data_IF_388222035733
#
_entry.id   IF_388222035733
#
_cell.length_a   1.000
_cell.length_b   1.000
_cell.length_c   1.000
_cell.angle_alpha   90.00
_cell.angle_beta   90.00
_cell.angle_gamma   90.00
#
_symmetry.space_group_name_H-M   'P 1'
#
loop_
_entity.id
_entity.type
_entity.pdbx_description
1 polymer ?
#
# COMPACT_ATOMS: atom_id res chain seq x y z
N UNK A 1 1.64 -26.92 -4.58
CA UNK A 1 0.76 -26.90 -5.18
C UNK A 1 1.49 -26.90 -6.74
N UNK A 2 0.70 -27.30 -7.69
CA UNK A 2 1.02 -28.19 -9.23
C UNK A 2 1.39 -26.76 -10.21
N UNK A 3 2.43 -25.89 -10.32
CA UNK A 3 2.29 -25.16 -11.48
C UNK A 3 2.15 -25.78 -12.96
N UNK A 4 0.75 -25.67 -13.29
CA UNK A 4 0.03 -25.77 -14.14
C UNK A 4 0.47 -25.14 -15.62
N UNK A 5 0.63 -26.00 -16.89
CA UNK A 5 1.27 -25.16 -18.27
C UNK A 5 0.28 -25.30 -18.95
N UNK A 6 -0.35 -24.41 -19.14
CA UNK A 6 -1.69 -24.25 -20.23
C UNK A 6 -1.00 -23.96 -21.62
N UNK A 7 -1.54 -25.12 -22.96
CA UNK A 7 -1.51 -24.41 -24.32
C UNK A 7 -2.54 -23.41 -24.25
N UNK A 8 -2.21 -22.34 -24.58
CA UNK A 8 -3.59 -21.29 -24.47
C UNK A 8 -4.02 -21.48 -25.90
N UNK A 9 -3.16 -21.23 -26.77
CA UNK A 9 -3.80 -21.49 -28.32
C UNK A 9 -5.27 -22.67 -28.06
N UNK A 10 -4.68 -23.81 -27.43
CA UNK A 10 -5.90 -25.27 -27.50
C UNK A 10 -6.78 -25.18 -26.63
N UNK A 11 -6.67 -24.22 -25.28
CA UNK A 11 -8.17 -23.72 -25.08
C UNK A 11 -9.00 -22.96 -25.52
N UNK A 12 -10.01 -23.60 -25.24
CA UNK A 12 -11.38 -23.03 -25.92
C UNK A 12 -11.71 -21.85 -25.46
N UNK A 13 -12.53 -20.86 -25.18
CA UNK A 13 -12.67 -19.50 -24.99
C UNK A 13 -13.28 -19.79 -23.27
N UNK A 14 -13.81 -20.33 -23.12
CA UNK A 14 -14.46 -20.29 -21.52
C UNK A 14 -12.95 -20.62 -20.87
N UNK A 15 -12.16 -22.06 -20.95
CA UNK A 15 -11.33 -22.01 -20.19
C UNK A 15 -9.94 -21.36 -20.14
N UNK A 16 -9.74 -20.39 -21.67
CA UNK A 16 -9.12 -19.17 -21.49
C UNK A 16 -9.57 -17.97 -20.79
N UNK A 17 -11.04 -18.10 -20.70
CA UNK A 17 -11.13 -16.84 -19.22
C UNK A 17 -10.98 -16.75 -18.24
N UNK A 18 -10.90 -18.43 -18.03
CA UNK A 18 -10.45 -18.90 -16.02
C UNK A 18 -9.37 -19.07 -15.93
N UNK A 19 -8.30 -18.86 -17.16
CA UNK A 19 -6.67 -18.78 -17.02
C UNK A 19 -6.55 -17.62 -16.58
N UNK A 20 -6.90 -16.69 -17.35
CA UNK A 20 -7.11 -14.97 -16.64
C UNK A 20 -7.42 -14.78 -15.37
N UNK A 21 -8.73 -15.17 -14.93
CA UNK A 21 -9.50 -14.85 -13.72
C UNK A 21 -8.65 -14.41 -12.76
N UNK A 22 -9.14 -13.14 -11.90
CA UNK A 22 -8.46 -13.24 -10.76
C UNK A 22 -8.90 -13.88 -10.09
N UNK A 23 -8.12 -14.54 -8.65
CA UNK A 23 -8.94 -15.23 -7.32
C UNK A 23 -10.24 -13.94 -6.40
N UNK A 24 -10.90 -15.13 -6.75
CA UNK A 24 -12.12 -14.21 -6.61
C UNK A 24 -12.25 -14.43 -4.80
N UNK A 25 -12.23 -12.88 -3.82
CA UNK A 25 -12.32 -13.23 -2.58
C UNK A 25 -13.42 -13.87 -2.04
N UNK A 26 -13.54 -14.73 -1.34
CA UNK A 26 -14.82 -15.69 -0.95
C UNK A 26 -15.00 -14.59 0.66
N UNK A 27 -17.03 -14.47 0.77
CA UNK A 27 -17.33 -13.54 1.94
C UNK A 27 -17.29 -12.23 1.53
N UNK A 28 -17.50 -11.67 0.43
CA UNK A 28 -16.94 -10.23 -0.08
C UNK A 28 -18.00 -9.23 1.29
N UNK A 29 -18.85 -10.11 1.07
CA UNK A 29 -20.41 -8.78 1.60
C UNK A 29 -20.45 -9.16 2.97
N UNK A 30 -20.13 -10.31 3.79
CA UNK A 30 -19.65 -10.51 4.87
C UNK A 30 -18.49 -9.24 5.60
N UNK A 31 -17.59 -9.19 5.07
CA UNK A 31 -16.58 -8.73 5.23
C UNK A 31 -16.51 -7.22 4.85
N UNK A 32 -17.29 -6.75 3.97
CA UNK A 32 -18.00 -5.39 3.96
C UNK A 32 -19.10 -4.63 5.33
N UNK A 33 -19.55 -5.79 5.48
CA UNK A 33 -20.66 -5.18 6.76
C UNK A 33 -19.71 -5.58 7.85
N UNK A 34 -18.88 -6.50 7.91
CA UNK A 34 -18.15 -6.08 9.41
C UNK A 34 -17.17 -4.78 9.37
N UNK A 35 -16.34 -4.58 7.95
CA UNK A 35 -15.72 -2.86 7.73
C UNK A 35 -16.87 -2.10 7.93
N UNK A 36 -17.99 -2.22 7.73
CA UNK A 36 -19.20 -1.15 7.78
C UNK A 36 -19.49 -0.85 9.40
N UNK A 37 -19.55 -2.04 9.99
CA UNK A 37 -19.73 -1.80 11.50
C UNK A 37 -18.44 -0.92 12.29
N UNK A 38 -17.11 -1.38 11.81
CA UNK A 38 -16.19 -1.05 12.25
C UNK A 38 -15.70 0.33 11.97
N UNK A 39 -16.45 0.67 11.28
CA UNK A 39 -16.23 2.61 10.87
C UNK A 39 -17.73 3.34 11.45
N UNK A 40 -18.92 2.43 11.66
CA UNK A 40 -19.63 3.27 12.72
C UNK A 40 -19.18 3.22 14.07
N UNK A 41 -18.65 1.34 14.17
CA UNK A 41 -18.36 2.17 15.91
C UNK A 41 -16.78 3.39 15.98
N UNK A 42 -16.17 3.26 15.11
CA UNK A 42 -14.53 4.55 15.25
C UNK A 42 -15.57 5.48 14.81
N UNK A 43 -16.58 5.87 14.40
CA UNK A 43 -17.08 7.38 13.95
C UNK A 43 -17.81 7.64 15.29
N UNK A 44 -18.62 6.72 16.21
CA UNK A 44 -19.20 6.81 17.40
C UNK A 44 -18.45 7.03 19.01
N UNK A 45 -17.06 6.49 18.88
CA UNK A 45 -16.21 6.31 19.81
C UNK A 45 -14.95 6.26 19.64
N UNK A 46 -14.52 7.26 18.67
CA UNK A 46 -13.63 7.99 18.67
C UNK A 46 -12.26 6.84 18.70
N UNK A 47 -11.27 6.97 19.74
CA UNK A 47 -9.89 6.73 19.69
C UNK A 47 -10.14 5.43 20.67
N UNK A 48 -10.88 5.15 21.66
CA UNK A 48 -11.52 4.41 22.42
C UNK A 48 -12.22 2.74 21.46
N UNK A 49 -12.70 2.65 20.37
CA UNK A 49 -12.82 1.88 19.75
C UNK A 49 -11.56 1.45 18.49
N UNK A 50 -10.85 2.47 18.25
CA UNK A 50 -9.16 2.23 17.47
C UNK A 50 -8.74 1.53 18.87
N UNK A 51 -8.41 1.64 19.83
CA UNK A 51 -7.77 1.50 20.99
C UNK A 51 -8.17 -0.09 21.12
N UNK A 52 -9.26 -0.52 21.10
CA UNK A 52 -10.48 -1.64 21.33
C UNK A 52 -9.72 -2.73 19.91
N UNK A 53 -9.94 -2.39 19.10
CA UNK A 53 -9.23 -3.40 17.97
C UNK A 53 -7.88 -3.33 17.24
N UNK A 54 -6.97 -2.11 17.92
CA UNK A 54 -5.80 -2.34 18.03
C UNK A 54 -5.18 -3.75 18.97
N UNK A 55 -5.89 -3.58 20.57
CA UNK A 55 -5.76 -4.59 21.15
C UNK A 55 -6.05 -5.87 20.69
N UNK A 56 -6.93 -6.13 20.13
CA UNK A 56 -7.82 -6.91 19.29
C UNK A 56 -6.68 -7.85 18.42
N UNK A 57 -6.11 -6.84 17.50
CA UNK A 57 -6.10 -7.37 16.01
C UNK A 57 -4.70 -6.98 15.31
N UNK A 58 -3.65 -5.64 16.18
CA UNK A 58 -2.54 -5.20 16.00
C UNK A 58 -1.74 -5.47 16.78
N UNK A 59 -1.70 -6.72 17.80
CA UNK A 59 -0.39 -7.07 18.82
C UNK A 59 -0.29 -6.67 20.20
N UNK A 60 -1.66 -5.81 19.86
CA UNK A 60 -1.31 -5.19 21.34
C UNK A 60 -2.25 -3.64 21.56
N UNK A 61 -2.76 -3.25 22.18
CA UNK A 61 -3.16 -1.71 21.70
C UNK A 61 -1.96 -0.61 22.33
N UNK A 62 -1.63 0.04 21.74
CA UNK A 62 -0.30 0.62 22.41
C UNK A 62 -0.55 1.99 23.06
N UNK A 63 0.04 2.24 24.07
CA UNK A 63 0.20 3.26 24.94
C UNK A 63 -0.31 4.46 24.57
N UNK A 64 0.41 5.09 23.91
CA UNK A 64 -0.12 6.32 22.83
C UNK A 64 -0.38 5.96 21.77
N UNK A 65 -1.43 6.35 21.07
CA UNK A 65 -2.03 6.18 19.72
C UNK A 65 -1.13 7.37 18.97
N UNK A 66 -0.50 8.49 19.33
CA UNK A 66 0.54 8.72 18.66
C UNK A 66 1.64 8.76 19.31
N UNK A 67 2.55 8.37 18.01
CA UNK A 67 4.20 8.15 18.24
C UNK A 67 5.21 8.91 19.11
N UNK A 68 5.17 9.24 20.23
CA UNK A 68 6.06 9.86 20.67
C UNK A 68 7.76 10.02 19.74
N UNK A 69 7.72 11.34 20.29
CA UNK A 69 8.96 12.00 19.34
C UNK A 69 10.52 11.02 19.75
N UNK A 70 10.59 11.18 21.39
CA UNK A 70 11.45 9.92 21.54
C UNK A 70 11.59 9.15 21.04
N UNK A 71 10.80 7.78 20.72
CA UNK A 71 10.55 6.95 19.97
C UNK A 71 10.69 6.80 18.65
N UNK A 72 10.49 8.31 17.85
CA UNK A 72 10.54 8.16 16.57
C UNK A 72 12.42 8.62 16.33
N UNK A 73 12.84 8.95 17.37
CA UNK A 73 14.65 9.27 17.41
C UNK A 73 14.87 8.64 17.04
N UNK A 74 15.23 7.53 18.35
CA UNK A 74 15.72 6.22 19.08
C UNK A 74 15.42 4.90 17.86
N UNK A 75 14.16 5.59 17.44
CA UNK A 75 13.91 4.24 16.03
C UNK A 75 15.02 4.56 15.02
N UNK A 76 15.84 5.85 14.24
CA UNK A 76 16.61 5.97 13.20
C UNK A 76 18.44 5.60 13.74
N UNK A 77 18.31 5.83 15.03
CA UNK A 77 19.44 5.78 15.80
C UNK A 77 19.90 4.41 16.05
N UNK A 78 18.50 3.58 15.72
CA UNK A 78 18.81 1.64 16.01
C UNK A 78 19.02 0.85 14.77
N UNK A 79 19.23 1.87 13.82
CA UNK A 79 19.33 0.99 12.49
C UNK A 79 20.54 0.91 12.33
N UNK A 80 20.96 0.11 11.49
CA UNK A 80 22.59 0.10 10.99
C UNK A 80 22.54 0.54 9.77
N UNK A 81 24.18 1.17 9.97
CA UNK A 81 24.15 2.19 9.30
C UNK A 81 24.14 1.61 7.65
N UNK A 82 24.26 0.58 7.01
CA UNK A 82 23.91 -0.29 5.75
C UNK A 82 22.40 -0.10 5.27
N UNK A 83 21.54 -0.41 5.99
CA UNK A 83 20.26 0.14 6.27
C UNK A 83 19.39 1.78 6.04
N UNK A 84 20.17 1.97 6.83
CA UNK A 84 19.85 3.97 6.49
C UNK A 84 20.59 4.07 5.54
N UNK A 85 21.52 4.04 4.49
CA UNK A 85 22.12 4.25 3.29
C UNK A 85 21.28 3.68 2.06
N UNK A 86 20.75 2.10 2.72
CA UNK A 86 19.87 1.61 1.82
C UNK A 86 18.45 2.50 1.56
N UNK A 87 17.83 3.11 2.32
CA UNK A 87 16.93 3.73 2.65
C UNK A 87 16.61 5.00 1.63
N UNK A 88 17.39 5.98 2.24
CA UNK A 88 17.96 7.31 1.11
C UNK A 88 18.49 7.08 -0.05
N UNK A 89 19.11 6.02 0.00
CA UNK A 89 19.16 5.23 -1.85
C UNK A 89 18.15 5.18 -2.63
N UNK A 90 16.78 4.38 -1.52
CA UNK A 90 15.34 4.70 -2.11
C UNK A 90 14.69 5.65 -2.49
N UNK A 91 14.99 6.19 -1.53
CA UNK A 91 14.17 7.73 -1.31
C UNK A 91 15.02 8.72 -2.59
N UNK A 92 16.12 8.74 -2.65
CA UNK A 92 16.68 9.41 -3.20
C UNK A 92 15.98 8.88 -5.16
N UNK A 93 16.26 8.12 -5.30
CA UNK A 93 16.11 7.41 -6.87
C UNK A 93 14.77 7.96 -6.89
N UNK A 94 13.26 7.28 -5.95
CA UNK A 94 12.03 7.87 -5.64
C UNK A 94 11.53 9.39 -6.26
N UNK A 95 12.44 10.13 -4.71
CA UNK A 95 12.12 11.29 -5.63
C UNK A 95 12.47 11.90 -7.03
N UNK A 96 13.61 11.65 -7.55
CA UNK A 96 14.27 11.50 -9.12
C UNK A 96 13.22 11.65 -10.12
N UNK A 97 12.55 10.35 -9.89
CA UNK A 97 11.19 10.18 -10.51
C UNK A 97 9.96 10.45 -10.42
N UNK A 98 9.56 10.93 -9.35
CA UNK A 98 8.15 11.50 -9.39
C UNK A 98 8.57 13.50 -9.31
N UNK A 99 9.38 13.75 -9.04
CA UNK A 99 10.08 15.31 -9.08
C UNK A 99 9.76 15.25 -10.82
N UNK A 100 10.28 14.68 -11.73
CA UNK A 100 10.68 14.66 -12.97
C UNK A 100 9.12 14.40 -13.97
N UNK A 101 7.71 14.09 -13.14
CA UNK A 101 6.73 14.23 -13.81
C UNK A 101 5.69 15.27 -12.98
N UNK A 102 6.53 16.38 -12.71
CA UNK A 102 6.24 17.58 -12.45
C UNK A 102 5.68 18.28 -13.83
N UNK A 103 4.10 18.81 -14.01
CA UNK A 103 3.74 19.40 -15.17
C UNK A 103 4.39 20.75 -15.23
N UNK A 104 4.54 21.28 -16.06
CA UNK A 104 4.78 23.18 -15.97
C UNK A 104 3.18 23.64 -15.85
N UNK A 105 3.13 24.74 -15.73
CA UNK A 105 2.24 25.59 -15.95
C UNK A 105 1.41 25.51 -17.41
N UNK A 106 0.32 25.33 -17.16
CA UNK A 106 -0.54 25.62 -18.97
C UNK A 106 -1.06 26.52 -18.50
N UNK A 107 -0.85 27.52 -19.56
CA UNK A 107 -1.79 28.43 -20.06
C UNK A 107 -1.93 29.10 -21.65
N UNK A 108 -2.56 29.26 -22.16
CA UNK A 108 -2.93 29.52 -23.36
C UNK A 108 -4.22 30.60 -23.89
N UNK A 109 -4.33 31.35 -24.69
CA UNK A 109 -5.85 32.22 -25.20
C UNK A 109 -5.90 31.21 -26.41
N UNK A 110 -7.12 30.34 -26.34
CA UNK A 110 -8.19 29.74 -26.66
C UNK A 110 -8.82 30.39 -28.21
N UNK A 111 -9.15 31.47 -27.66
CA UNK A 111 -9.56 32.91 -28.73
C UNK A 111 -9.02 33.44 -28.71
N UNK A 112 -9.29 35.02 -29.20
CA UNK A 112 -9.23 36.43 -28.65
C UNK A 112 -9.78 36.54 -27.42
N UNK A 113 -8.64 37.02 -26.77
CA UNK A 113 -9.35 37.57 -25.41
C UNK A 113 -9.16 36.35 -24.22
N UNK A 114 -9.65 34.91 -24.50
CA UNK A 114 -10.47 34.01 -23.75
C UNK A 114 -8.96 33.39 -23.66
N UNK A 115 -8.17 33.61 -22.06
CA UNK A 115 -7.48 32.66 -21.51
C UNK A 115 -7.61 31.20 -20.66
N UNK A 116 -7.08 30.19 -21.23
CA UNK A 116 -7.66 28.41 -20.35
C UNK A 116 -6.05 28.53 -19.30
N UNK A 117 -6.30 28.11 -18.37
CA UNK A 117 -5.16 28.07 -17.33
C UNK A 117 -5.23 26.73 -16.33
N UNK A 118 -4.62 26.02 -16.17
CA UNK A 118 -4.24 24.67 -15.62
C UNK A 118 -3.27 24.97 -14.47
N UNK A 119 -3.81 25.03 -13.29
CA UNK A 119 -3.07 24.99 -11.92
C UNK A 119 -3.37 23.98 -11.61
N UNK A 120 -2.39 23.33 -10.55
CA UNK A 120 -2.39 22.35 -9.76
C UNK A 120 -2.17 22.94 -8.23
N UNK A 121 -2.73 22.02 -7.36
CA UNK A 121 -2.89 22.27 -6.09
C UNK A 121 -2.46 21.18 -5.13
N UNK A 122 -2.13 21.13 -4.03
CA UNK A 122 -1.82 19.85 -2.92
C UNK A 122 -3.04 19.53 -2.96
N UNK A 123 -3.00 18.72 -1.83
CA UNK A 123 -3.75 18.27 -1.17
C UNK A 123 -3.97 18.90 0.29
N UNK A 124 -4.39 18.82 0.98
CA UNK A 124 -4.35 19.91 2.20
C UNK A 124 -3.88 18.75 3.75
N UNK A 125 -4.93 17.61 3.11
CA UNK A 125 -4.29 16.48 4.73
C UNK A 125 -4.45 15.12 3.59
N UNK A 126 -3.41 14.00 3.64
CA UNK A 126 -3.05 13.30 3.27
C UNK A 126 -2.36 12.45 4.33
N UNK A 127 -3.27 11.29 4.31
CA UNK A 127 -3.21 9.88 5.16
C UNK A 127 -2.81 8.48 4.58
N UNK A 128 -1.26 8.63 5.04
CA UNK A 128 -0.91 7.56 4.50
C UNK A 128 -0.63 6.20 5.15
N UNK A 129 -0.94 4.64 4.58
CA UNK A 129 -0.83 3.47 5.93
C UNK A 129 0.04 2.94 5.03
N UNK A 130 1.01 2.19 6.20
CA UNK A 130 1.54 1.40 5.59
C UNK A 130 1.34 -0.15 6.46
N UNK A 131 1.26 -1.11 5.83
CA UNK A 131 0.93 -2.47 6.42
C UNK A 131 2.02 -2.92 7.43
N UNK A 132 1.94 -3.57 8.11
CA UNK A 132 2.83 -4.16 9.58
C UNK A 132 2.03 -5.35 9.29
N UNK A 133 2.98 -6.37 10.75
CA UNK A 133 2.26 -7.46 10.98
C UNK A 133 3.83 -8.68 10.56
N UNK A 134 3.60 -9.23 9.96
CA UNK A 134 4.84 -10.42 9.31
C UNK A 134 6.02 -10.04 9.37
N UNK A 135 6.02 -8.56 8.32
CA UNK A 135 7.11 -7.93 7.93
C UNK A 135 6.97 -6.96 7.67
N UNK A 136 7.88 -5.74 8.17
CA UNK A 136 7.41 -4.09 8.23
C UNK A 136 7.58 -3.95 6.47
N UNK A 137 7.14 -3.01 5.80
CA UNK A 137 7.02 -2.45 4.37
C UNK A 137 7.68 -0.61 4.65
N UNK A 138 8.96 -0.14 4.50
CA UNK A 138 9.15 0.55 4.59
C UNK A 138 9.13 1.41 2.87
N UNK A 139 9.32 0.76 2.14
CA UNK A 139 9.09 0.72 0.79
C UNK A 139 7.60 1.41 0.19
N UNK A 140 6.36 0.63 0.97
CA UNK A 140 5.64 1.52 1.11
C UNK A 140 5.06 2.77 1.14
N UNK A 141 6.11 3.11 2.53
CA UNK A 141 6.30 4.35 3.23
C UNK A 141 6.82 5.36 2.31
N UNK A 142 7.79 4.88 1.85
CA UNK A 142 8.66 6.02 0.78
C UNK A 142 7.50 5.93 -0.91
N UNK A 143 6.91 4.99 -1.00
CA UNK A 143 6.23 5.23 -2.33
C UNK A 143 5.16 6.22 -2.49
N UNK A 144 4.81 6.43 -1.07
CA UNK A 144 3.59 7.54 -0.92
C UNK A 144 3.88 8.85 -0.07
N UNK A 145 4.95 9.00 1.03
CA UNK A 145 5.36 10.13 1.12
C UNK A 145 6.16 10.64 0.22
N UNK A 146 7.07 10.37 -0.67
CA UNK A 146 7.71 11.49 -1.57
C UNK A 146 6.89 12.01 -2.39
N UNK A 147 6.10 11.23 -3.11
CA UNK A 147 4.98 12.19 -4.08
C UNK A 147 4.11 13.36 -3.17
N UNK A 148 3.70 12.73 -1.91
CA UNK A 148 2.77 13.94 -1.15
C UNK A 148 3.92 14.77 -0.50
N UNK A 149 5.10 14.78 -0.12
CA UNK A 149 6.09 15.35 -0.21
C UNK A 149 6.33 16.78 -1.16
N UNK A 150 6.51 15.95 -2.16
CA UNK A 150 6.96 16.75 -3.68
C UNK A 150 5.58 17.77 -3.87
N UNK A 151 4.37 17.20 -3.79
CA UNK A 151 3.40 17.76 -4.19
C UNK A 151 3.24 19.35 -3.59
N UNK A 152 3.59 19.02 -2.35
CA UNK A 152 3.52 19.92 -1.08
C UNK A 152 2.47 20.07 -0.22
N UNK A 153 2.10 18.74 0.04
CA UNK A 153 1.02 18.77 1.07
C UNK A 153 1.33 18.97 2.44
N UNK A 154 0.99 20.21 3.19
CA UNK A 154 1.06 20.43 4.05
C UNK A 154 1.02 19.42 5.28
N UNK A 155 -0.29 19.02 5.12
CA UNK A 155 -0.44 17.70 6.57
C UNK A 155 -0.39 16.65 5.94
N UNK A 156 0.49 15.43 6.77
CA UNK A 156 1.17 13.82 6.05
C UNK A 156 1.21 13.08 7.42
N UNK A 157 0.41 12.69 7.52
CA UNK A 157 0.04 11.70 8.62
C UNK A 157 -0.17 9.69 8.12
N UNK A 158 1.12 9.52 8.42
CA UNK A 158 1.03 7.60 8.94
C UNK A 158 0.41 7.44 10.14
N UNK A 159 -0.35 6.00 9.25
CA UNK A 159 -0.86 4.84 10.45
C UNK A 159 -0.07 3.51 10.06
N UNK A 160 0.12 3.22 11.12
CA UNK A 160 1.02 1.62 10.71
C UNK A 160 0.47 0.96 12.08
N UNK A 161 0.09 -0.43 11.82
CA UNK A 161 0.07 -1.18 13.28
C UNK A 161 1.37 -1.74 14.03
N UNK A 162 1.42 -1.56 15.50
CA UNK A 162 2.05 -1.75 16.09
C UNK A 162 2.58 -3.29 16.02
N UNK A 163 3.45 -3.77 16.27
CA UNK A 163 4.02 -5.14 16.31
C UNK A 163 3.77 -5.25 17.81
N UNK A 164 4.44 -6.57 18.38
CA UNK A 164 4.33 -7.02 19.67
C UNK A 164 4.54 -5.85 20.80
N UNK A 165 3.56 -5.89 21.68
CA UNK A 165 3.39 -4.34 22.97
C UNK A 165 3.15 -3.16 22.29
N UNK A 166 2.54 -3.28 20.73
CA UNK A 166 2.03 -1.69 20.17
C UNK A 166 2.68 -1.09 19.65
N UNK A 167 3.96 -1.34 19.40
CA UNK A 167 4.99 -0.22 19.06
C UNK A 167 5.21 -0.68 17.36
N UNK A 168 5.15 0.15 16.92
CA UNK A 168 5.64 0.43 15.10
C UNK A 168 7.22 -0.05 15.59
N UNK A 169 7.17 -0.91 13.75
CA UNK A 169 8.11 -1.47 13.67
C UNK A 169 9.09 -0.33 13.65
N UNK A 170 10.85 -0.64 13.77
CA UNK A 170 12.02 0.75 13.95
C UNK A 170 11.74 1.34 12.87
N UNK A 171 11.97 0.12 11.54
CA UNK A 171 12.58 0.84 10.06
C UNK A 171 11.41 1.55 9.42
N UNK A 172 9.97 1.37 10.04
CA UNK A 172 9.09 1.73 9.53
C UNK A 172 9.04 3.65 9.99
N UNK A 173 9.37 3.80 11.64
CA UNK A 173 9.84 5.04 11.81
C UNK A 173 10.64 5.81 11.67
N UNK A 174 12.13 5.28 11.62
CA UNK A 174 13.41 5.82 10.66
C UNK A 174 12.91 6.06 9.43
N UNK A 175 11.75 5.32 8.22
CA UNK A 175 11.72 6.00 7.39
C UNK A 175 10.84 7.15 7.50
N UNK A 176 9.65 7.18 8.07
CA UNK A 176 9.05 8.40 8.24
C UNK A 176 9.76 9.33 8.57
N UNK A 177 10.73 9.62 9.75
CA UNK A 177 11.85 10.62 10.05
C UNK A 177 12.55 11.02 8.51
N UNK A 178 13.11 9.61 7.86
CA UNK A 178 13.61 10.24 6.55
C UNK A 178 12.39 10.88 5.61
N UNK A 179 11.60 10.51 5.65
CA UNK A 179 10.88 11.23 4.84
C UNK A 179 10.14 12.27 5.15
N UNK A 180 10.32 12.71 6.63
CA UNK A 180 10.09 14.26 7.19
C UNK A 180 8.31 14.18 7.80
N UNK A 181 7.94 13.04 8.01
CA UNK A 181 6.82 12.61 8.74
C UNK A 181 6.35 12.60 10.04
N UNK A 182 5.93 13.28 10.54
CA UNK A 182 6.05 13.61 12.11
C UNK A 182 4.47 13.01 13.41
N UNK A 183 4.11 13.12 12.03
CA UNK A 183 2.50 12.64 13.07
C UNK A 183 2.33 10.84 12.62
N UNK A 184 2.65 10.87 13.21
CA UNK A 184 2.96 8.87 13.40
C UNK A 184 1.53 8.26 14.36
N UNK A 185 0.85 7.66 14.01
CA UNK A 185 -0.36 6.43 14.83
C UNK A 185 0.53 4.91 14.71
N UNK A 186 0.32 4.29 16.30
CA UNK A 186 0.72 3.00 15.85
C UNK A 186 -0.65 2.30 16.47
N UNK A 187 -1.60 2.36 15.06
CA UNK A 187 -2.81 1.52 14.39
C UNK A 187 -2.55 1.20 12.95
N UNK A 188 -3.27 0.07 12.98
CA UNK A 188 -3.74 -0.41 11.60
C UNK A 188 -5.52 -0.85 10.97
N UNK A 189 -5.33 -1.27 10.10
CA UNK A 189 -6.48 -2.32 9.77
C UNK A 189 -7.85 -1.22 9.48
N UNK A 190 -8.75 -1.72 9.41
CA UNK A 190 -9.96 -1.46 8.68
C UNK A 190 -10.21 -0.05 9.72
N UNK A 191 -10.05 -0.24 11.60
CA UNK A 191 -9.57 1.29 12.45
C UNK A 191 -9.03 2.38 11.84
N UNK A 192 -7.70 2.29 11.16
CA UNK A 192 -6.97 3.45 11.35
C UNK A 192 -7.68 4.35 10.00
N UNK A 193 -8.03 3.22 8.95
CA UNK A 193 -8.81 3.94 7.93
C UNK A 193 -9.86 4.56 8.15
N UNK A 194 -10.65 4.35 9.39
CA UNK A 194 -12.26 5.08 9.84
C UNK A 194 -11.29 6.28 10.51
N UNK A 195 -10.38 6.20 10.85
CA UNK A 195 -9.69 6.86 11.98
C UNK A 195 -9.37 8.00 11.04
N UNK A 196 -8.59 7.85 10.18
CA UNK A 196 -7.99 9.14 9.23
C UNK A 196 -9.15 9.84 8.28
N UNK A 197 -9.86 8.62 7.86
CA UNK A 197 -11.48 9.26 7.56
C UNK A 197 -12.23 9.86 7.87
N UNK A 198 -12.29 9.95 9.24
CA UNK A 198 -13.43 10.55 9.92
C UNK A 198 -12.89 11.43 11.22
N UNK A 199 -11.44 11.66 11.72
CA UNK A 199 -10.62 11.99 12.60
C UNK A 199 -11.85 11.36 13.99
N UNK A 200 -10.18 11.44 15.36
CA UNK A 200 -10.55 11.23 16.60
C UNK A 200 -10.28 12.30 17.27
N UNK A 201 -10.21 12.09 18.32
CA UNK A 201 -9.64 13.01 19.42
C UNK A 201 -8.15 13.04 18.94
N UNK A 202 -7.74 12.07 18.87
CA UNK A 202 -5.51 12.27 18.83
C UNK A 202 -5.62 12.16 17.07
N UNK A 203 -6.13 11.05 16.19
CA UNK A 203 -5.89 10.98 15.13
C UNK A 203 -6.85 12.75 13.99
N UNK A 204 -5.80 13.47 13.32
CA UNK A 204 -6.74 14.51 12.58
C UNK A 204 -6.95 13.74 11.26
N UNK A 205 -8.65 14.35 11.19
CA UNK A 205 -8.84 13.77 9.61
C UNK A 205 -8.31 13.98 8.77
N UNK A 206 -8.38 13.58 7.13
CA UNK A 206 -7.14 13.62 6.68
C UNK A 206 -8.48 13.63 4.84
N UNK A 207 -8.03 14.63 3.87
CA UNK A 207 -8.45 13.99 2.77
C UNK A 207 -8.61 13.27 1.88
N UNK A 208 -7.35 12.42 1.73
CA UNK A 208 -7.23 11.43 1.11
C UNK A 208 -6.38 10.58 1.96
N UNK A 209 -6.57 9.44 1.44
CA UNK A 209 -6.30 8.05 2.11
C UNK A 209 -4.97 7.47 0.83
N UNK A 210 -3.75 7.15 1.16
CA UNK A 210 -2.84 6.06 0.34
C UNK A 210 -2.16 4.84 1.05
N UNK A 211 -2.14 3.92 -0.01
CA UNK A 211 -1.34 3.31 0.93
C UNK A 211 -1.79 1.83 0.16
N UNK A 212 -1.38 0.54 0.14
CA UNK A 212 -1.85 -0.77 0.21
C UNK A 212 -2.59 -1.67 1.63
N UNK A 213 -2.88 -2.18 1.36
CA UNK A 213 -3.28 -3.53 2.80
C UNK A 213 -3.95 -4.49 2.73
N UNK A 214 -4.09 -5.13 3.09
CA UNK A 214 -5.24 -6.63 3.42
C UNK A 214 -6.53 -5.83 2.85
N UNK A 215 -7.59 -6.85 2.37
CA UNK A 215 -9.04 -7.01 2.10
C UNK A 215 -9.48 -6.09 3.23
N UNK A 216 -9.07 -6.17 4.24
CA UNK A 216 -9.97 -5.07 5.14
C UNK A 216 -9.64 -3.82 4.95
N UNK A 217 -8.81 -3.70 5.20
CA UNK A 217 -7.86 -1.99 4.45
C UNK A 217 -8.60 -1.48 3.23
N UNK A 218 -8.45 -2.11 2.43
CA UNK A 218 -9.07 -1.96 0.99
C UNK A 218 -10.61 -1.20 0.70
N UNK A 219 -11.29 -2.75 1.40
CA UNK A 219 -12.99 -2.41 2.24
C UNK A 219 -13.30 -1.27 2.50
N UNK A 220 -12.20 -0.93 3.49
CA UNK A 220 -12.24 0.40 4.42
C UNK A 220 -12.33 1.63 3.45
N UNK A 221 -11.39 1.73 2.89
CA UNK A 221 -10.87 2.73 2.38
C UNK A 221 -12.19 2.79 0.92
N UNK A 222 -12.45 1.93 0.50
CA UNK A 222 -13.90 1.86 -0.34
C UNK A 222 -14.76 2.68 0.29
N UNK A 223 -15.54 2.26 1.32
CA UNK A 223 -16.38 2.74 2.34
C UNK A 223 -16.19 3.59 2.45
N UNK A 224 -15.26 4.06 3.24
CA UNK A 224 -15.41 5.57 3.39
C UNK A 224 -15.11 6.54 1.90
N UNK A 225 -14.53 6.29 0.75
CA UNK A 225 -14.37 7.27 -0.12
C UNK A 225 -16.04 7.50 -1.26
N UNK A 226 -16.67 6.38 -0.77
CA UNK A 226 -18.29 6.14 -1.32
C UNK A 226 -19.08 6.99 -0.09
N UNK A 227 -18.27 7.61 0.87
CA UNK A 227 -19.08 8.85 2.14
C UNK A 227 -19.11 10.07 2.01
N UNK A 228 -19.77 11.07 1.78
CA UNK A 228 -19.47 12.22 1.65
C UNK A 228 -18.80 13.41 2.66
N UNK A 229 -19.05 12.63 4.18
CA UNK A 229 -18.46 13.09 5.12
C UNK A 229 -16.58 12.34 5.05
N UNK A 230 -16.33 11.36 4.35
CA UNK A 230 -15.36 10.35 4.55
C UNK A 230 -13.80 11.23 3.91
N UNK A 231 -13.35 10.46 3.15
CA UNK A 231 -12.00 10.64 2.37
C UNK A 231 -11.71 10.35 0.91
N UNK A 232 -11.19 10.42 0.53
CA UNK A 232 -10.83 10.01 -1.01
C UNK A 232 -10.35 9.00 -0.66
N UNK A 233 -9.84 7.57 -1.67
CA UNK A 233 -8.81 6.62 -1.61
C UNK A 233 -8.01 7.13 -3.16
N UNK A 234 -6.50 6.68 -3.04
CA UNK A 234 -5.81 6.51 -4.22
C UNK A 234 -6.42 5.75 -5.17
N UNK A 235 -6.43 4.08 -4.85
CA UNK A 235 -7.08 3.17 -6.17
C UNK A 235 -7.29 2.14 -5.12
N UNK A 236 -8.62 1.15 -5.94
CA UNK A 236 -8.82 0.11 -4.74
C UNK A 236 -7.44 -1.10 -4.96
N UNK A 237 -6.18 -1.00 -3.93
CA UNK A 237 -5.86 -2.18 -4.27
C UNK A 237 -6.44 -3.65 -4.09
N UNK A 238 -5.96 -4.66 -5.16
CA UNK A 238 -6.24 -5.80 -4.84
C UNK A 238 -5.03 -6.85 -4.64
N UNK A 239 -5.21 -8.00 -4.59
CA UNK A 239 -4.17 -9.02 -3.95
C UNK A 239 -2.92 -8.68 -5.59
N UNK A 240 -1.61 -9.01 -5.33
CA UNK A 240 -0.46 -8.47 -5.54
C UNK A 240 -0.47 -9.48 -7.05
N UNK A 241 0.15 -8.52 -8.02
CA UNK A 241 -0.29 -9.49 -9.45
C UNK A 241 1.15 -9.34 -10.12
N UNK A 242 2.17 -10.21 -10.88
CA UNK A 242 3.04 -10.33 -11.52
C UNK A 242 2.59 -11.19 -12.80
N UNK A 243 2.88 -10.52 -14.28
CA UNK A 243 3.11 -11.50 -15.81
C UNK A 243 4.66 -11.24 -16.00
N UNK A 244 5.17 -11.97 -15.88
CA UNK A 244 6.50 -12.20 -16.62
C UNK A 244 6.27 -12.54 -17.80
N UNK A 245 6.88 -12.35 -19.05
CA UNK A 245 6.67 -12.99 -20.64
C UNK A 245 8.02 -12.95 -21.17
N UNK A 246 8.28 -14.08 -21.62
CA UNK A 246 9.63 -14.58 -21.61
C UNK A 246 9.84 -15.53 -23.28
N UNK A 247 10.93 -15.02 -23.60
CA UNK A 247 10.97 -16.13 -24.78
C UNK A 247 12.17 -17.10 -24.53
N UNK A 248 12.70 -18.15 -25.49
CA UNK A 248 13.66 -19.33 -25.41
C UNK A 248 15.13 -18.31 -24.89
N UNK A 249 15.27 -16.95 -25.03
CA UNK A 249 16.02 -16.94 -24.90
C UNK A 249 16.44 -16.38 -23.14
N UNK A 250 15.64 -16.33 -22.20
CA UNK A 250 15.26 -16.33 -20.80
C UNK A 250 16.13 -17.15 -20.28
N UNK A 251 16.51 -16.68 -19.10
CA UNK A 251 17.12 -17.79 -17.80
C UNK A 251 15.93 -18.04 -17.03
N UNK A 252 15.90 -19.50 -17.00
CA UNK A 252 14.78 -20.21 -16.10
C UNK A 252 15.02 -19.22 -14.84
N UNK A 253 15.98 -19.78 -14.36
CA UNK A 253 16.54 -19.04 -12.77
C UNK A 253 16.04 -17.66 -12.43
N UNK A 254 15.91 -16.56 -13.29
CA UNK A 254 15.62 -15.17 -13.24
C UNK A 254 14.09 -15.19 -13.42
N UNK A 255 13.34 -16.05 -14.52
CA UNK A 255 12.06 -15.99 -14.49
C UNK A 255 11.32 -16.90 -13.20
N UNK A 256 12.35 -17.75 -12.55
CA UNK A 256 11.20 -18.50 -11.47
C UNK A 256 11.45 -17.71 -10.43
N UNK A 257 13.13 -16.84 -10.55
CA UNK A 257 12.70 -16.04 -8.73
C UNK A 257 11.82 -14.84 -8.70
N UNK A 258 11.64 -13.89 -9.91
CA UNK A 258 10.60 -13.50 -10.31
C UNK A 258 9.39 -12.97 -10.14
N UNK A 259 8.53 -14.71 -10.57
CA UNK A 259 7.73 -15.54 -9.93
C UNK A 259 7.00 -15.26 -8.87
N UNK A 260 8.26 -15.85 -8.16
CA UNK A 260 8.30 -16.20 -6.43
C UNK A 260 8.38 -15.09 -5.73
N UNK A 261 9.04 -13.73 -6.08
CA UNK A 261 8.97 -12.90 -5.70
C UNK A 261 7.79 -11.87 -5.40
N UNK A 262 6.73 -12.37 -5.84
CA UNK A 262 5.29 -11.47 -6.12
C UNK A 262 4.68 -12.64 -5.23
N UNK A 263 4.39 -14.14 -5.80
CA UNK A 263 4.09 -14.81 -5.32
C UNK A 263 4.24 -15.02 -3.21
N UNK A 264 5.52 -14.77 -2.66
CA UNK A 264 5.36 -14.86 -1.25
C UNK A 264 4.90 -13.39 -0.34
N UNK A 265 4.46 -12.74 -1.50
CA UNK A 265 3.67 -11.34 -0.70
C UNK A 265 2.87 -11.49 -0.02
N UNK A 266 1.40 -12.11 -0.69
CA UNK A 266 -0.02 -12.87 -0.22
C UNK A 266 -0.05 -13.91 -0.44
N UNK A 267 -1.21 -14.90 0.00
CA UNK A 267 -1.57 -15.89 -0.39
C UNK A 267 -2.31 -16.20 -1.54
N UNK A 268 -3.31 -14.98 -1.41
CA UNK A 268 -3.84 -14.51 -3.00
C UNK A 268 -3.26 -14.00 -4.11
N UNK A 269 -1.69 -13.89 -4.02
CA UNK A 269 -1.08 -13.25 -5.14
C UNK A 269 -1.27 -14.09 -6.17
N UNK A 270 -1.12 -13.66 -7.54
CA UNK A 270 -1.13 -13.98 -8.64
C UNK A 270 0.17 -13.86 -8.98
N UNK A 271 1.01 -15.10 -9.87
CA UNK A 271 2.10 -14.74 -10.53
C UNK A 271 2.07 -15.86 -12.19
N UNK A 272 2.14 -15.70 -13.24
CA UNK A 272 1.55 -15.67 -14.52
C UNK A 272 2.88 -15.73 -15.44
N UNK A 273 3.11 -16.58 -16.00
CA UNK A 273 4.18 -16.85 -17.42
C UNK A 273 3.72 -17.10 -18.45
N UNK A 274 3.94 -16.10 -19.51
CA UNK A 274 3.34 -16.40 -20.74
C UNK A 274 5.05 -16.51 -21.71
N UNK A 275 4.96 -17.82 -21.91
CA UNK A 275 5.87 -18.46 -22.83
C UNK A 275 5.86 -18.38 -24.09
N UNK A 276 7.06 -18.23 -24.88
CA UNK A 276 6.98 -18.89 -26.37
C UNK A 276 7.03 -19.84 -26.59
N UNK A 277 7.73 -20.66 -25.74
CA UNK A 277 8.28 -22.45 -25.60
C UNK A 277 8.32 -23.15 -24.53
N UNK A 278 7.67 -24.44 -24.83
CA UNK A 278 7.17 -25.50 -23.62
C UNK A 278 8.45 -25.67 -22.95
N UNK A 279 9.43 -25.68 -23.48
CA UNK A 279 10.77 -26.35 -22.92
C UNK A 279 11.19 -25.27 -22.12
N UNK A 280 11.15 -23.99 -22.30
CA UNK A 280 11.45 -23.11 -20.88
C UNK A 280 10.15 -23.40 -20.47
N UNK A 281 9.26 -23.20 -20.06
CA UNK A 281 8.14 -23.57 -19.30
C UNK A 281 7.86 -24.33 -18.29
N UNK A 282 8.73 -25.62 -18.37
CA UNK A 282 9.22 -26.20 -17.88
C UNK A 282 10.20 -26.40 -17.04
N UNK A 283 11.63 -25.97 -17.39
CA UNK A 283 12.65 -25.51 -16.84
C UNK A 283 12.39 -24.21 -15.91
N UNK A 284 11.24 -23.35 -16.18
CA UNK A 284 11.27 -22.69 -14.81
C UNK A 284 10.18 -23.43 -13.74
N UNK A 285 9.11 -24.27 -14.17
CA UNK A 285 8.83 -25.16 -13.53
C UNK A 285 9.47 -25.59 -12.31
N UNK A 286 10.37 -26.13 -13.12
CA UNK A 286 11.51 -27.02 -11.94
C UNK A 286 12.16 -26.24 -11.38
N UNK A 287 12.31 -25.02 -11.56
CA UNK A 287 13.36 -24.03 -10.82
C UNK A 287 12.05 -23.18 -9.55
N UNK A 288 11.17 -23.38 -10.01
CA UNK A 288 10.37 -22.36 -9.47
C UNK A 288 9.57 -23.23 -8.27
N UNK A 289 10.12 -25.08 -8.01
CA UNK A 289 9.91 -25.82 -7.19
C UNK A 289 10.56 -26.64 -6.74
N UNK A 290 11.84 -25.91 -6.71
CA UNK A 290 13.35 -26.63 -5.92
C UNK A 290 13.40 -25.28 -4.63
#
# INVERSE_FOLDING_TARGET
>A
MMLAILDYAALDPQRRREALARPAAENRDELLALVRATIARVRAEGDAAVLDYAARFDGGAPLNLKVPTEERVAALESLDARAVKALRRAIDNVRRFHAAQLSPPLRLETSRGVFCERITRPIESVGLYVPGGSAPLPSALIMSAIPAALAGCPRRILCSPGTRNGRIDPVILATAQLCGIDEIFAVGGAQAIAAMAYGTATIPKVDKIFGPGSAWVTAAKQCVAQDAEGAALDLPAGPSEVLVVADESADPTFVATDLLAQAEHDPLSQAILLVTSRALAERVRVQALE
#
